data_IF_751199308716
#
_entry.id   IF_751199308716
#
_cell.length_a   1.000
_cell.length_b   1.000
_cell.length_c   1.000
_cell.angle_alpha   90.00
_cell.angle_beta   90.00
_cell.angle_gamma   90.00
#
_symmetry.space_group_name_H-M   'P 1'
#
loop_
_entity.id
_entity.type
_entity.pdbx_description
1 polymer ?
#
# COMPACT_ATOMS: atom_id res chain seq x y z
N UNK A 1 37.42 -28.69 3.30
CA UNK A 1 36.65 -27.78 2.17
C UNK A 1 35.04 -28.00 2.91
N UNK A 2 34.62 -26.41 3.17
CA UNK A 2 33.41 -26.43 3.83
C UNK A 2 32.21 -26.07 2.79
N UNK A 3 31.43 -26.73 2.61
CA UNK A 3 30.07 -26.62 1.64
C UNK A 3 29.16 -25.53 2.17
N UNK A 4 29.17 -24.37 1.49
CA UNK A 4 28.06 -23.48 2.00
C UNK A 4 26.70 -24.24 1.96
N UNK A 5 25.86 -23.99 2.99
CA UNK A 5 24.86 -24.06 3.14
C UNK A 5 23.88 -23.05 2.56
N UNK A 6 23.45 -22.73 1.73
CA UNK A 6 22.15 -21.82 1.17
C UNK A 6 21.12 -21.79 1.52
N UNK A 7 20.99 -21.32 3.22
CA UNK A 7 19.46 -21.50 3.69
C UNK A 7 18.67 -20.06 2.83
N UNK A 8 17.48 -20.93 2.59
CA UNK A 8 16.78 -19.81 1.47
C UNK A 8 15.63 -19.64 2.93
N UNK A 9 15.50 -18.46 3.28
CA UNK A 9 14.49 -18.04 4.00
C UNK A 9 13.03 -17.51 3.32
N UNK A 10 12.14 -18.50 3.52
CA UNK A 10 10.90 -19.31 2.94
C UNK A 10 10.35 -17.65 3.64
N UNK A 11 9.54 -17.04 2.84
CA UNK A 11 8.46 -15.88 3.12
C UNK A 11 7.07 -16.81 3.22
N UNK A 12 6.76 -16.46 4.88
CA UNK A 12 5.93 -17.30 5.47
C UNK A 12 4.88 -16.36 5.00
N UNK A 13 3.76 -16.82 4.13
CA UNK A 13 2.56 -15.71 3.46
C UNK A 13 1.89 -15.74 5.19
N UNK A 14 1.90 -14.56 5.14
CA UNK A 14 1.09 -14.09 6.56
C UNK A 14 -0.42 -13.54 6.12
N UNK A 15 -1.20 -14.70 6.29
CA UNK A 15 -2.70 -14.84 6.34
C UNK A 15 -3.32 -13.69 7.15
N UNK A 16 -3.13 -12.34 6.93
CA UNK A 16 -4.25 -11.22 7.92
C UNK A 16 -4.95 -11.08 7.09
N UNK A 17 -6.50 -11.64 7.00
CA UNK A 17 -7.69 -10.91 7.02
C UNK A 17 -8.00 -10.61 8.17
N UNK A 18 -8.53 -9.28 8.42
CA UNK A 18 -9.52 -9.17 8.09
C UNK A 18 -10.56 -8.11 7.19
N UNK A 19 -11.53 -8.71 6.32
CA UNK A 19 -12.77 -7.63 5.66
C UNK A 19 -12.46 -6.10 5.85
N UNK A 20 -11.46 -5.63 4.31
CA UNK A 20 -11.52 -4.23 3.86
C UNK A 20 -11.74 -4.62 2.53
N UNK A 21 -13.21 -4.32 2.45
CA UNK A 21 -13.51 -3.54 1.10
C UNK A 21 -12.83 -2.59 0.75
N UNK A 22 -12.28 -2.27 -0.17
CA UNK A 22 -10.90 -1.75 -0.34
C UNK A 22 -12.23 -0.25 -0.93
N UNK A 23 -12.98 -0.12 -1.08
CA UNK A 23 -14.44 0.43 -1.68
C UNK A 23 -14.54 1.46 -0.29
N UNK A 24 -13.79 1.32 0.88
CA UNK A 24 -14.77 1.42 2.25
C UNK A 24 -13.37 1.57 3.29
N UNK A 25 -12.17 2.52 2.71
CA UNK A 25 -12.04 3.05 3.92
C UNK A 25 -13.11 3.90 4.38
N UNK A 26 -13.49 3.38 6.25
CA UNK A 26 -14.27 3.66 7.15
C UNK A 26 -14.77 4.78 6.74
N UNK A 27 -15.75 5.05 6.94
CA UNK A 27 -16.66 6.37 6.53
C UNK A 27 -16.26 7.44 7.58
N UNK A 28 -15.76 7.07 9.04
CA UNK A 28 -14.99 7.13 9.84
C UNK A 28 -13.16 7.73 9.58
N UNK A 29 -12.45 7.52 8.77
CA UNK A 29 -11.40 7.36 8.67
C UNK A 29 -11.47 8.82 7.26
N UNK A 30 -11.99 8.85 6.19
CA UNK A 30 -12.60 9.91 5.53
C UNK A 30 -13.40 11.22 6.15
N UNK A 31 -13.71 10.97 6.90
CA UNK A 31 -14.45 12.06 8.11
C UNK A 31 -13.45 12.57 8.68
N UNK A 32 -12.50 11.61 9.25
CA UNK A 32 -11.12 12.17 10.27
C UNK A 32 -10.03 13.10 8.82
N UNK A 33 -10.07 12.37 7.86
CA UNK A 33 -9.19 12.99 6.72
C UNK A 33 -9.85 14.85 6.27
N UNK A 34 -10.97 14.69 5.91
CA UNK A 34 -11.84 16.32 5.82
C UNK A 34 -11.45 17.05 7.09
N UNK A 35 -11.14 16.95 8.33
CA UNK A 35 -10.81 17.18 9.61
C UNK A 35 -9.73 18.03 9.80
N UNK A 36 -8.79 17.44 9.35
CA UNK A 36 -7.58 17.21 10.26
C UNK A 36 -6.86 18.36 9.17
N UNK A 37 -6.15 19.15 10.02
CA UNK A 37 -5.07 20.20 9.44
C UNK A 37 -4.82 19.95 8.42
N UNK A 38 -4.31 20.56 6.93
CA UNK A 38 -3.14 20.27 6.32
C UNK A 38 -1.96 20.76 6.90
N UNK A 39 -0.77 20.24 6.67
CA UNK A 39 0.40 20.78 6.94
C UNK A 39 1.79 20.32 6.16
N UNK A 40 2.39 20.93 5.57
CA UNK A 40 3.46 20.56 5.08
C UNK A 40 4.83 19.50 6.01
N UNK A 41 5.70 19.29 5.60
CA UNK A 41 6.47 18.17 6.62
C UNK A 41 7.37 18.62 7.75
N UNK A 42 7.99 20.16 7.03
CA UNK A 42 9.02 20.91 7.78
C UNK A 42 8.65 21.22 8.41
N UNK A 43 7.54 21.73 8.49
CA UNK A 43 6.79 22.38 9.93
C UNK A 43 5.80 21.88 10.66
N UNK A 44 6.11 20.18 10.08
CA UNK A 44 4.97 19.20 11.29
C UNK A 44 5.66 19.41 12.21
N UNK A 45 5.72 19.39 13.74
CA UNK A 45 5.48 19.34 15.27
C UNK A 45 5.04 17.81 15.26
N UNK A 46 6.05 17.04 16.02
CA UNK A 46 6.23 15.69 16.39
C UNK A 46 5.25 15.26 16.83
N UNK A 47 4.39 13.92 17.09
CA UNK A 47 2.95 13.53 17.04
C UNK A 47 1.81 14.42 17.06
N UNK A 48 1.81 15.37 16.49
CA UNK A 48 1.18 15.73 15.79
C UNK A 48 0.08 15.53 14.87
N UNK A 49 -0.90 14.99 14.56
CA UNK A 49 -2.00 14.56 13.65
C UNK A 49 -2.34 15.53 12.83
N UNK A 50 -1.87 15.35 11.49
CA UNK A 50 -1.86 15.80 10.62
C UNK A 50 -1.81 15.40 9.23
N UNK A 51 -2.34 15.86 8.33
CA UNK A 51 -2.71 15.60 6.54
C UNK A 51 -1.13 16.10 5.64
N UNK A 52 -0.66 15.27 5.26
CA UNK A 52 0.25 15.95 4.42
C UNK A 52 0.60 15.21 3.21
N UNK A 53 0.67 15.77 2.06
CA UNK A 53 0.70 16.11 0.58
C UNK A 53 2.09 15.79 0.37
N UNK A 54 2.45 15.24 -0.29
CA UNK A 54 3.78 14.50 -1.30
C UNK A 54 4.13 13.64 -2.37
N UNK A 55 4.79 13.90 -2.73
CA UNK A 55 5.28 13.14 -3.95
C UNK A 55 5.90 11.62 -3.24
N UNK A 56 5.16 10.24 -3.80
CA UNK A 56 6.00 8.93 -3.72
C UNK A 56 7.32 8.95 -4.19
N UNK A 57 8.52 8.48 -3.82
CA UNK A 57 9.97 8.36 -3.83
C UNK A 57 10.51 7.16 -3.31
N UNK A 58 11.06 6.06 -3.92
CA UNK A 58 11.68 4.89 -3.64
C UNK A 58 12.19 4.97 -2.11
N UNK A 59 12.22 4.01 -1.29
CA UNK A 59 12.66 3.76 -0.33
C UNK A 59 13.76 2.25 -0.67
N UNK A 60 14.97 2.57 -0.60
CA UNK A 60 16.24 1.80 -1.45
C UNK A 60 15.79 1.57 -3.07
N UNK A 61 16.32 -0.09 -3.37
CA UNK A 61 16.27 -0.69 -4.38
C UNK A 61 15.42 -1.27 -4.86
N UNK A 62 14.69 -1.91 -4.08
CA UNK A 62 13.68 -2.74 -4.54
C UNK A 62 12.28 -2.09 -4.73
N UNK A 63 11.88 -2.27 -5.29
CA UNK A 63 10.00 -1.76 -5.81
C UNK A 63 9.29 -3.51 -5.62
N UNK A 64 7.86 -2.87 -5.83
CA UNK A 64 6.59 -4.10 -5.91
C UNK A 64 6.76 -4.44 -7.59
N UNK A 65 5.82 -5.60 -8.01
CA UNK A 65 5.73 -5.60 -9.38
C UNK A 65 4.03 -6.27 -8.90
N UNK A 66 3.44 -5.20 -9.78
CA UNK A 66 1.69 -5.78 -9.42
C UNK A 66 1.57 -6.91 -10.38
N UNK A 67 0.58 -7.72 -9.56
CA UNK A 67 0.25 -8.95 -10.00
C UNK A 67 -0.26 -9.07 -11.25
N UNK A 68 -1.11 -7.95 -11.81
CA UNK A 68 -2.37 -8.16 -13.04
C UNK A 68 -1.54 -7.43 -13.84
N UNK A 69 -1.41 -5.95 -13.93
CA UNK A 69 -0.96 -5.48 -14.80
C UNK A 69 0.33 -5.03 -14.73
N UNK A 70 1.54 -5.73 -13.91
CA UNK A 70 3.06 -5.75 -13.82
C UNK A 70 3.87 -4.31 -13.48
N UNK A 71 3.20 -3.51 -13.29
CA UNK A 71 3.65 -2.24 -13.04
C UNK A 71 4.65 -1.76 -11.72
N UNK A 72 5.90 -1.57 -11.50
CA UNK A 72 6.28 -1.17 -10.07
C UNK A 72 6.06 -0.28 -9.72
N UNK A 73 5.96 -0.24 -8.40
CA UNK A 73 4.87 0.03 -7.35
C UNK A 73 5.25 -0.08 -5.90
N UNK A 74 4.94 1.01 -5.05
CA UNK A 74 5.04 0.83 -3.52
C UNK A 74 4.27 0.30 -2.98
N UNK A 75 3.18 0.51 -3.43
CA UNK A 75 1.95 -0.36 -2.43
C UNK A 75 1.04 -1.21 -4.20
N UNK A 76 -0.15 -2.60 -4.14
CA UNK A 76 -0.58 -2.64 -4.62
C UNK A 76 -1.63 -3.32 -3.78
N UNK A 77 -3.15 -3.37 -4.22
CA UNK A 77 -3.91 -4.00 -3.76
C UNK A 77 -4.87 -4.53 -5.42
N UNK A 78 -4.94 -5.94 -5.09
CA UNK A 78 -6.07 -6.62 -6.21
C UNK A 78 -7.39 -7.21 -5.44
N UNK A 79 -8.54 -7.49 -6.23
CA UNK A 79 -9.47 -7.87 -5.80
C UNK A 79 -10.57 -8.90 -6.94
N UNK A 80 -10.44 -10.04 -6.88
CA UNK A 80 -11.04 -11.10 -7.18
C UNK A 80 -12.29 -10.99 -7.37
N UNK A 81 -13.22 -10.48 -8.01
CA UNK A 81 -14.92 -10.33 -7.93
C UNK A 81 -15.78 -11.87 -8.71
N UNK A 82 -16.69 -12.81 -8.29
CA UNK A 82 -17.45 -13.37 -9.01
C UNK A 82 -18.96 -12.40 -9.27
N UNK A 83 -19.10 -12.50 -10.23
CA UNK A 83 -20.53 -11.41 -10.63
C UNK A 83 -21.92 -12.94 -11.05
N UNK A 84 -22.84 -13.00 -10.90
CA UNK A 84 -23.96 -13.18 -10.69
C UNK A 84 -25.11 -12.37 -10.90
N UNK A 85 -25.57 -12.32 -12.31
CA UNK A 85 -26.39 -11.90 -12.71
C UNK A 85 -26.10 -10.45 -12.31
N UNK A 86 -27.13 -9.92 -11.71
CA UNK A 86 -27.01 -8.35 -10.67
C UNK A 86 -26.18 -8.76 -9.19
N UNK A 87 -25.39 -9.78 -9.03
CA UNK A 87 -25.14 -9.42 -7.61
C UNK A 87 -23.38 -9.85 -7.76
N UNK A 88 -22.73 -8.87 -7.40
CA UNK A 88 -20.77 -8.89 -7.14
C UNK A 88 -20.51 -9.27 -6.17
N UNK A 89 -19.87 -10.30 -5.56
CA UNK A 89 -19.18 -10.99 -4.40
C UNK A 89 -17.59 -10.58 -5.05
N UNK A 90 -16.82 -10.10 -3.49
CA UNK A 90 -15.20 -10.28 -3.40
C UNK A 90 -15.21 -11.43 -3.04
N UNK A 91 -14.74 -12.81 -4.25
CA UNK A 91 -14.08 -13.59 -3.71
C UNK A 91 -12.81 -14.42 -3.33
N UNK A 92 -12.19 -12.69 -3.04
CA UNK A 92 -10.36 -13.40 -2.89
C UNK A 92 -9.78 -11.89 -3.20
N UNK A 93 -8.97 -11.26 -2.24
CA UNK A 93 -8.35 -10.20 -1.74
C UNK A 93 -7.29 -10.68 -1.67
N UNK A 94 -6.12 -9.83 -2.00
CA UNK A 94 -4.58 -9.44 -1.32
C UNK A 94 -3.90 -8.19 -2.05
N UNK A 95 -3.22 -7.55 -0.75
CA UNK A 95 -2.73 -6.29 -0.97
C UNK A 95 -1.25 -6.45 -0.19
N UNK A 96 -0.09 -5.88 -0.49
CA UNK A 96 0.98 -5.94 -0.16
C UNK A 96 2.18 -3.95 -0.58
N UNK A 97 2.50 -3.58 0.72
CA UNK A 97 2.80 -2.58 0.80
C UNK A 97 4.21 -2.65 1.20
N UNK A 98 4.94 -2.04 0.66
CA UNK A 98 6.87 -1.33 1.45
C UNK A 98 6.33 -0.33 1.40
N UNK A 99 7.51 0.14 2.84
CA UNK A 99 8.41 1.46 2.83
C UNK A 99 8.41 2.33 2.04
N UNK A 100 8.12 3.61 1.78
CA UNK A 100 8.10 4.45 0.55
C UNK A 100 8.75 5.72 1.52
N UNK A 101 9.22 6.87 0.19
CA UNK A 101 9.62 8.41 0.90
C UNK A 101 8.46 9.05 0.20
N UNK A 102 7.79 9.93 1.59
CA UNK A 102 6.87 10.82 0.62
C UNK A 102 7.97 12.39 0.92
N UNK A 103 7.60 12.74 -0.30
CA UNK A 103 8.61 14.18 -0.65
C UNK A 103 7.76 15.09 -1.16
N UNK A 104 7.85 16.27 -0.13
CA UNK A 104 6.87 17.69 -0.56
C UNK A 104 8.18 18.91 -0.55
N UNK A 105 7.50 20.18 -0.53
CA UNK A 105 8.85 21.34 -0.94
C UNK A 105 9.48 21.66 0.07
N UNK A 106 9.01 21.04 1.34
CA UNK A 106 9.79 21.60 2.67
C UNK A 106 11.02 20.51 3.41
N UNK A 107 10.71 19.02 2.85
CA UNK A 107 11.32 17.92 3.10
C UNK A 107 10.92 16.27 2.96
N UNK A 108 11.01 15.33 3.33
CA UNK A 108 11.13 13.92 2.93
C UNK A 108 10.98 13.20 4.45
N UNK A 109 9.88 12.56 4.25
CA UNK A 109 9.29 11.55 5.53
C UNK A 109 9.56 9.99 5.25
N UNK A 110 9.79 8.87 5.71
CA UNK A 110 9.80 8.00 5.73
C UNK A 110 8.09 7.40 6.12
N UNK A 111 7.47 6.56 5.27
CA UNK A 111 5.91 6.39 5.50
C UNK A 111 6.31 4.50 5.57
N UNK A 112 5.96 3.90 6.57
CA UNK A 112 5.79 2.59 7.10
C UNK A 112 4.41 2.15 7.18
N UNK A 113 4.11 1.98 5.88
CA UNK A 113 2.44 1.04 5.65
C UNK A 113 2.30 0.41 6.67
N UNK A 114 2.98 -0.64 7.53
CA UNK A 114 2.67 -1.26 8.35
C UNK A 114 1.26 -0.48 9.17
N UNK A 115 0.25 -1.43 9.19
CA UNK A 115 -1.05 -0.82 9.86
C UNK A 115 -1.80 0.16 8.64
N UNK A 116 -1.19 0.66 8.14
CA UNK A 116 -2.03 1.56 7.01
C UNK A 116 -3.37 1.68 6.35
N UNK A 117 -4.01 2.27 6.30
CA UNK A 117 -5.36 2.09 5.96
C UNK A 117 -4.91 2.93 4.19
N UNK A 118 -5.70 1.84 3.40
CA UNK A 118 -5.28 2.68 1.91
C UNK A 118 -6.41 2.93 0.93
N UNK A 119 -6.56 4.18 0.53
CA UNK A 119 -7.69 4.65 -0.16
C UNK A 119 -7.22 4.76 -1.86
N UNK A 120 -7.25 4.29 -2.40
CA UNK A 120 -6.38 4.20 -4.00
C UNK A 120 -7.54 3.12 -4.77
N UNK A 121 -7.45 4.32 -5.47
CA UNK A 121 -8.58 3.66 -6.43
C UNK A 121 -8.27 2.62 -7.57
N UNK A 122 -9.28 2.02 -8.01
CA UNK A 122 -8.80 0.51 -8.88
C UNK A 122 -8.87 1.07 -10.22
N UNK A 123 -7.57 1.02 -11.10
CA UNK A 123 -6.92 1.96 -12.05
C UNK A 123 -7.01 1.09 -13.36
N UNK A 124 -6.77 -0.68 -12.91
CA UNK A 124 -6.95 -1.57 -13.95
C UNK A 124 -8.01 -2.57 -14.29
N UNK A 125 -8.96 -3.12 -14.69
CA UNK A 125 -9.79 -3.90 -14.41
C UNK A 125 -9.24 -5.11 -15.49
N UNK A 126 -9.92 -5.95 -15.59
CA UNK A 126 -9.76 -7.27 -16.39
C UNK A 126 -10.87 -8.22 -16.64
N UNK A 127 -11.11 -8.95 -17.41
CA UNK A 127 -12.55 -10.36 -16.80
C UNK A 127 -12.30 -11.43 -17.60
N UNK A 128 -12.80 -12.68 -16.94
CA UNK A 128 -12.95 -14.20 -17.61
C UNK A 128 -14.22 -14.07 -17.68
N UNK A 129 -14.67 -15.57 -18.35
CA UNK A 129 -15.89 -16.24 -17.69
C UNK A 129 -16.03 -17.08 -16.26
N UNK A 130 -14.46 -17.71 -16.12
CA UNK A 130 -13.95 -18.84 -15.06
C UNK A 130 -12.60 -18.58 -15.21
N UNK A 131 -12.03 -19.67 -14.64
CA UNK A 131 -10.87 -20.01 -14.49
C UNK A 131 -9.99 -20.99 -16.20
N UNK A 132 -10.94 -21.17 -16.89
CA UNK A 132 -10.36 -22.24 -17.74
C UNK A 132 -10.15 -21.14 -19.02
N UNK A 133 -10.65 -19.84 -19.23
CA UNK A 133 -10.82 -18.33 -20.09
C UNK A 133 -9.51 -17.53 -19.79
N UNK A 134 -9.51 -17.78 -18.24
CA UNK A 134 -8.19 -16.63 -17.69
C UNK A 134 -6.95 -16.38 -18.12
N UNK A 135 -6.41 -15.76 -18.54
CA UNK A 135 -4.80 -15.25 -19.22
C UNK A 135 -3.64 -15.68 -17.86
N UNK A 136 -2.57 -15.95 -18.30
CA UNK A 136 -1.76 -16.36 -17.52
C UNK A 136 -1.33 -16.05 -16.19
N UNK A 137 -1.64 -14.42 -16.14
CA UNK A 137 -1.41 -13.43 -14.77
C UNK A 137 -2.79 -13.92 -14.09
N UNK A 138 -3.76 -13.88 -14.70
CA UNK A 138 -5.26 -14.08 -13.88
C UNK A 138 -5.52 -15.92 -13.50
N UNK A 139 -4.84 -16.34 -14.05
CA UNK A 139 -4.75 -18.18 -13.51
C UNK A 139 -3.37 -17.57 -12.08
N UNK A 140 -2.65 -17.30 -11.86
CA UNK A 140 -1.33 -17.28 -11.27
C UNK A 140 -2.00 -16.20 -9.95
N UNK A 141 -3.07 -15.37 -10.37
CA UNK A 141 -3.86 -15.00 -9.40
C UNK A 141 -5.07 -15.87 -8.73
N UNK A 142 -5.23 -16.64 -9.18
CA UNK A 142 -6.32 -17.24 -8.94
C UNK A 142 -5.80 -18.27 -7.87
N UNK A 143 -4.57 -18.89 -8.46
CA UNK A 143 -3.52 -19.68 -7.98
C UNK A 143 -3.01 -19.67 -6.31
N UNK A 144 -2.62 -18.62 -6.69
CA UNK A 144 -1.88 -17.58 -5.19
C UNK A 144 -3.08 -17.34 -3.98
N UNK A 145 -4.32 -17.21 -4.65
CA UNK A 145 -5.45 -16.94 -3.97
C UNK A 145 -6.08 -18.66 -3.27
N UNK A 146 -5.49 -19.18 -4.34
CA UNK A 146 -6.20 -20.94 -3.89
C UNK A 146 -7.82 -21.38 -4.76
N UNK A 147 -8.02 -19.97 -5.89
CA UNK A 147 -9.52 -19.95 -6.08
C UNK A 147 -9.15 -21.01 -7.35
N UNK A 148 -8.53 -21.31 -7.58
CA UNK A 148 -8.33 -21.72 -9.63
C UNK A 148 -9.13 -23.27 -9.15
N UNK A 149 -9.24 -24.20 -8.54
CA UNK A 149 -10.22 -25.16 -7.99
C UNK A 149 -11.49 -24.42 -7.94
N UNK A 150 -11.96 -23.87 -7.78
CA UNK A 150 -13.11 -23.50 -7.28
C UNK A 150 -14.10 -23.80 -8.22
N UNK A 151 -15.29 -24.59 -8.34
CA UNK A 151 -16.42 -24.75 -9.32
C UNK A 151 -17.42 -23.47 -9.52
N UNK A 152 -17.25 -23.25 -10.80
CA UNK A 152 -17.57 -21.51 -10.90
C UNK A 152 -19.02 -22.10 -12.09
N UNK A 153 -19.98 -23.46 -11.93
CA UNK A 153 -20.43 -23.63 -12.83
C UNK A 153 -21.61 -22.22 -12.45
N UNK A 154 -21.87 -21.77 -11.24
CA UNK A 154 -23.01 -20.37 -10.93
C UNK A 154 -22.62 -19.10 -11.37
N UNK A 155 -21.27 -19.13 -11.88
CA UNK A 155 -20.75 -17.81 -12.07
C UNK A 155 -20.48 -17.20 -13.38
N UNK A 156 -21.04 -16.33 -13.77
CA UNK A 156 -21.02 -15.23 -14.91
C UNK A 156 -19.76 -15.14 -15.54
N UNK A 157 -18.70 -14.22 -14.58
CA UNK A 157 -17.90 -13.81 -15.09
C UNK A 157 -17.32 -13.73 -14.01
N UNK A 158 -15.70 -13.62 -13.73
CA UNK A 158 -14.52 -13.07 -12.82
C UNK A 158 -14.64 -11.72 -13.30
N UNK A 159 -14.41 -10.98 -12.76
CA UNK A 159 -13.96 -9.22 -12.66
C UNK A 159 -12.37 -9.18 -11.67
N UNK A 160 -11.22 -8.87 -12.45
CA UNK A 160 -9.95 -8.79 -11.55
C UNK A 160 -10.00 -7.23 -11.37
N UNK A 161 -10.09 -6.17 -10.51
CA UNK A 161 -9.41 -5.46 -10.15
C UNK A 161 -8.13 -5.04 -9.58
N UNK A 162 -7.24 -4.07 -9.98
CA UNK A 162 -6.10 -3.80 -9.52
C UNK A 162 -6.11 -2.09 -8.72
N UNK A 163 -5.50 -1.95 -7.79
CA UNK A 163 -5.44 -0.41 -7.59
C UNK A 163 -3.53 -0.34 -7.15
N UNK A 164 -2.74 0.65 -7.51
CA UNK A 164 -1.57 0.56 -7.28
C UNK A 164 -1.15 2.20 -6.90
N UNK A 165 -0.10 1.83 -6.01
CA UNK A 165 0.41 3.21 -6.12
C UNK A 165 1.63 3.40 -6.41
N UNK A 166 2.12 4.18 -7.16
CA UNK A 166 3.45 4.75 -8.19
C UNK A 166 4.83 5.07 -7.88
N UNK A 167 5.59 5.20 -8.12
CA UNK A 167 6.71 6.23 -7.76
C UNK A 167 6.01 7.73 -8.20
N UNK A 168 6.47 8.33 -8.47
CA UNK A 168 6.39 9.62 -8.43
C UNK A 168 4.95 10.15 -8.40
N UNK A 169 3.89 9.31 -7.88
CA UNK A 169 2.59 9.82 -7.79
C UNK A 169 2.36 10.87 -6.32
N UNK A 170 1.30 11.94 -6.86
CA UNK A 170 1.07 12.72 -5.89
C UNK A 170 -0.11 12.01 -4.60
N UNK A 171 0.53 12.00 -2.91
CA UNK A 171 -0.83 11.52 -2.34
C UNK A 171 -0.96 12.39 -1.46
N UNK A 172 -1.68 11.96 -0.58
CA UNK A 172 -1.85 12.38 1.07
C UNK A 172 -2.06 11.28 2.31
N UNK A 173 -1.27 11.46 3.02
CA UNK A 173 -1.30 10.64 4.44
C UNK A 173 -1.40 11.57 5.43
N UNK A 174 -2.10 10.51 6.45
CA UNK A 174 -3.28 11.32 7.28
C UNK A 174 -2.26 10.36 8.88
N UNK A 175 -2.18 10.90 9.51
CA UNK A 175 -1.30 10.69 10.86
C UNK A 175 -0.13 11.36 11.33
N UNK A 176 0.26 11.12 12.65
CA UNK A 176 0.80 11.61 13.71
C UNK A 176 2.86 10.98 13.26
N UNK A 177 3.45 12.13 13.02
CA UNK A 177 4.91 11.86 12.33
C UNK A 177 5.66 12.21 13.69
N UNK A 178 6.62 11.11 13.69
CA UNK A 178 7.84 10.80 15.18
C UNK A 178 9.28 11.15 14.06
N UNK A 179 9.63 11.93 14.81
CA UNK A 179 11.21 12.26 14.58
C UNK A 179 11.93 11.43 15.10
N UNK A 180 12.87 10.28 14.11
CA UNK A 180 13.50 9.75 14.14
C UNK A 180 14.99 9.85 13.95
N UNK A 181 16.44 9.46 14.25
CA UNK A 181 17.53 9.82 13.97
C UNK A 181 18.00 9.58 12.69
N UNK A 182 18.20 9.98 11.58
CA UNK A 182 18.16 10.04 9.50
C UNK A 182 19.65 8.86 9.74
N UNK A 183 19.84 7.22 9.67
CA UNK A 183 20.73 7.28 9.64
C UNK A 183 21.68 7.34 8.23
N UNK A 184 20.79 7.45 7.42
CA UNK A 184 21.51 8.05 5.93
C UNK A 184 22.31 9.05 5.70
N UNK A 185 21.59 10.33 6.58
CA UNK A 185 22.47 11.69 6.86
C UNK A 185 23.39 11.36 6.85
N UNK A 186 23.99 11.93 5.60
CA UNK A 186 25.57 12.76 5.68
C UNK A 186 26.20 14.00 6.61
N UNK A 187 26.75 12.86 7.26
CA UNK A 187 27.24 13.75 8.14
C UNK A 187 28.65 15.10 8.07
N UNK A 188 27.76 16.19 8.37
CA UNK A 188 28.60 17.21 7.39
C UNK A 188 28.89 18.54 8.83
N UNK A 189 28.91 17.74 10.18
CA UNK A 189 29.02 18.11 11.13
C UNK A 189 29.87 17.57 12.24
N UNK A 190 31.09 18.72 12.18
CA UNK A 190 32.57 18.52 13.48
C UNK A 190 31.74 17.75 14.72
N UNK A 191 30.33 18.00 15.30
CA UNK A 191 29.61 17.80 16.70
C UNK A 191 29.42 16.70 16.89
N UNK A 192 29.06 15.74 17.66
CA UNK A 192 28.30 14.85 18.15
C UNK A 192 26.80 14.50 18.35
N UNK A 193 26.54 15.85 18.36
CA UNK A 193 25.37 15.97 18.86
C UNK A 193 23.67 16.55 17.84
N UNK A 194 24.44 16.90 16.25
CA UNK A 194 23.80 16.80 15.23
C UNK A 194 23.26 15.84 14.73
N UNK A 195 22.67 14.67 15.18
CA UNK A 195 22.09 14.25 14.28
C UNK A 195 20.71 14.23 13.23
N UNK A 196 20.99 14.50 12.14
CA UNK A 196 20.06 14.95 11.44
C UNK A 196 19.04 14.09 11.65
N UNK A 197 17.56 14.43 11.91
CA UNK A 197 16.36 13.61 12.12
C UNK A 197 15.72 13.85 11.13
N UNK A 198 14.85 12.87 10.57
CA UNK A 198 13.76 12.25 9.64
C UNK A 198 12.63 12.34 10.26
N UNK A 199 11.37 12.58 9.54
CA UNK A 199 10.11 12.54 10.18
C UNK A 199 9.74 11.05 9.34
N UNK A 200 9.04 10.20 10.45
CA UNK A 200 8.31 8.69 10.31
C UNK A 200 7.35 8.82 10.69
N UNK A 201 6.56 8.47 9.61
CA UNK A 201 4.74 7.64 9.65
C UNK A 201 4.66 6.00 10.04
N UNK A 202 4.25 5.95 11.09
CA UNK A 202 4.04 4.76 11.20
C UNK A 202 2.23 4.70 12.16
N UNK A 203 1.51 3.66 11.30
CA UNK A 203 -0.06 3.07 11.76
C UNK A 203 -0.08 2.57 13.34
N UNK A 204 -0.66 2.54 13.92
CA UNK A 204 -1.13 1.21 15.00
C UNK A 204 -2.37 0.65 14.50
N UNK A 205 -3.03 -0.36 14.81
CA UNK A 205 -4.47 -1.01 14.87
C UNK A 205 -5.32 0.06 15.16
N UNK A 206 -4.92 0.88 16.31
CA UNK A 206 -5.64 1.49 17.40
C UNK A 206 -6.08 2.70 16.16
N UNK A 207 -4.76 3.53 15.86
CA UNK A 207 -4.63 5.10 15.16
C UNK A 207 -4.23 4.51 13.88
N UNK A 208 -4.60 4.14 12.84
CA UNK A 208 -3.65 3.45 11.49
C UNK A 208 -3.25 4.95 10.36
N UNK A 209 -2.42 4.52 9.85
CA UNK A 209 -2.11 6.16 9.12
C UNK A 209 -3.33 5.55 7.68
N UNK A 210 -3.74 6.56 7.37
CA UNK A 210 -4.55 6.91 6.07
C UNK A 210 -3.70 7.62 5.11
N UNK A 211 -3.77 6.67 3.79
CA UNK A 211 -2.71 7.11 2.39
C UNK A 211 -4.02 6.91 1.62
N UNK A 212 -3.84 7.95 0.61
CA UNK A 212 -4.71 8.25 -0.46
C UNK A 212 -4.38 8.62 -1.59
N UNK A 213 -4.89 8.31 -2.85
CA UNK A 213 -4.02 8.93 -4.09
C UNK A 213 -4.96 9.87 -4.77
N UNK A 214 -6.02 10.38 -4.12
CA UNK A 214 -6.53 11.61 -4.11
C UNK A 214 -6.32 12.64 -3.04
N UNK A 215 -5.17 13.25 -3.66
CA UNK A 215 -5.18 14.45 -2.31
C UNK A 215 -6.33 15.68 -2.27
N UNK A 216 -7.12 15.17 -2.66
CA UNK A 216 -8.19 16.62 -3.13
C UNK A 216 -9.26 15.66 -2.46
N UNK A 217 -9.56 14.56 -3.02
CA UNK A 217 -10.85 13.61 -1.58
C UNK A 217 -10.55 13.64 -0.29
N UNK A 218 -9.53 14.42 0.35
CA UNK A 218 -9.75 14.50 1.86
C UNK A 218 -9.66 16.03 2.34
#
# INVERSE_FOLDING_TARGET
MPAFLTSAMGTLGRLFAPFRDGYWADRRFRRQLKKAPSSVLGSLEENTFARVSGTVRPFGKRLLEAPLSGRLCVYYSFDVVSTRGVHDTIIGTEDEGMTFLLEDETGCAVIDPAHAVFSVGFDHETRSKAAFDATPKQREILERLDLIRRNWILTDHLVYREAILEIDETIAVLGAGVREPDPEAVRTGLYRDDVAQRMRFTGTAKYPLVITDDPRSL
#
